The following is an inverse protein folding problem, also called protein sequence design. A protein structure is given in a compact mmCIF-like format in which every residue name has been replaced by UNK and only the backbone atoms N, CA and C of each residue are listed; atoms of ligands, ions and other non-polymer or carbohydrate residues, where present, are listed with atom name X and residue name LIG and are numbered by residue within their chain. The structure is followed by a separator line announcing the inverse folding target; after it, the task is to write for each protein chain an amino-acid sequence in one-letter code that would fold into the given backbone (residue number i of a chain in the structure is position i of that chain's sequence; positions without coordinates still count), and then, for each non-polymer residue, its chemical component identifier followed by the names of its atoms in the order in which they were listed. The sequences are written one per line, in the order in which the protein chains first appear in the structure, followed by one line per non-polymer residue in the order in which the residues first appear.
data_IF_692967832243
#
_entry.id   IF_692967832243
#
_cell.length_a   1.000
_cell.length_b   1.000
_cell.length_c   1.000
_cell.angle_alpha   90.00
_cell.angle_beta   90.00
_cell.angle_gamma   90.00
#
_symmetry.space_group_name_H-M   'P 1'
#
loop_
_entity.id
_entity.type
_entity.pdbx_description
1 polymer ?
#
# COMPACT_ATOMS: atom_id res chain seq x y z
N UNK A 1 -0.61 -0.76 -22.03
CA UNK A 1 0.22 -2.29 -21.82
C UNK A 1 0.96 -2.56 -20.46
N UNK A 2 2.02 -1.63 -20.16
CA UNK A 2 2.35 -2.19 -18.79
C UNK A 2 1.44 -2.65 -17.58
N UNK A 3 0.12 -2.18 -17.23
CA UNK A 3 -0.97 -2.53 -16.12
C UNK A 3 -0.96 -4.21 -16.56
N UNK A 4 -1.05 -4.46 -17.58
CA UNK A 4 -1.60 -5.60 -18.30
C UNK A 4 -0.50 -6.71 -18.28
N UNK A 5 0.81 -6.34 -18.29
CA UNK A 5 2.26 -7.10 -17.92
C UNK A 5 2.09 -7.66 -16.93
N UNK A 6 2.65 -6.38 -16.10
CA UNK A 6 2.37 -6.28 -14.33
C UNK A 6 0.82 -7.44 -14.19
N UNK A 7 0.00 -7.34 -14.68
CA UNK A 7 -1.27 -8.38 -14.02
C UNK A 7 -0.54 -10.11 -14.40
N UNK A 8 -0.11 -9.79 -15.89
CA UNK A 8 0.49 -11.14 -16.27
C UNK A 8 1.79 -11.84 -15.44
N UNK A 9 2.38 -11.00 -15.01
CA UNK A 9 3.26 -11.29 -14.33
C UNK A 9 3.19 -11.93 -12.69
N UNK A 10 2.22 -10.84 -12.35
CA UNK A 10 1.91 -11.50 -10.90
C UNK A 10 1.17 -12.09 -10.65
N UNK A 11 -0.26 -12.63 -11.39
CA UNK A 11 -0.57 -13.83 -11.78
C UNK A 11 0.16 -15.09 -12.40
N UNK A 12 0.86 -14.53 -12.91
CA UNK A 12 1.27 -15.99 -13.28
C UNK A 12 2.72 -16.19 -11.90
N UNK A 13 2.89 -15.55 -11.26
CA UNK A 13 4.20 -15.51 -10.45
C UNK A 13 3.04 -16.39 -8.86
N UNK A 14 1.89 -15.68 -8.89
CA UNK A 14 0.88 -16.54 -7.92
C UNK A 14 0.49 -18.13 -8.09
N UNK A 15 0.19 -18.12 -9.24
CA UNK A 15 -0.01 -19.98 -9.98
C UNK A 15 1.37 -20.19 -9.67
N UNK A 16 2.48 -20.06 -9.80
CA UNK A 16 3.69 -20.80 -9.87
C UNK A 16 4.01 -21.15 -8.65
N UNK A 17 3.68 -20.16 -7.30
CA UNK A 17 3.59 -20.12 -5.87
C UNK A 17 3.17 -21.14 -5.58
N UNK A 18 1.71 -21.54 -5.85
CA UNK A 18 0.86 -22.20 -5.47
C UNK A 18 1.11 -23.74 -5.91
N UNK A 19 1.46 -23.79 -7.17
CA UNK A 19 2.06 -25.08 -7.55
C UNK A 19 3.86 -25.73 -6.88
N UNK A 20 4.36 -24.75 -6.62
CA UNK A 20 5.77 -24.51 -5.51
C UNK A 20 5.46 -25.29 -4.58
N UNK A 21 4.41 -24.67 -3.86
CA UNK A 21 4.31 -25.07 -2.21
C UNK A 21 2.91 -25.52 -1.48
N UNK A 22 2.08 -25.59 -2.57
CA UNK A 22 0.65 -26.33 -2.11
C UNK A 22 -0.21 -25.73 -1.24
N UNK A 23 -0.60 -26.17 -0.27
CA UNK A 23 -1.03 -25.83 0.68
C UNK A 23 -0.75 -25.17 1.72
N UNK A 24 0.74 -25.43 1.74
CA UNK A 24 1.59 -24.47 3.04
C UNK A 24 2.18 -23.35 2.67
N UNK A 25 1.35 -22.17 1.79
CA UNK A 25 2.54 -21.43 1.80
C UNK A 25 1.97 -20.09 2.69
N UNK A 26 3.15 -20.15 3.39
CA UNK A 26 3.45 -18.48 4.33
C UNK A 26 2.57 -17.44 3.21
N UNK A 27 2.45 -16.13 4.36
CA UNK A 27 2.09 -14.84 3.70
C UNK A 27 3.05 -14.40 2.67
N UNK A 28 4.71 -14.74 3.59
CA UNK A 28 5.63 -13.74 3.19
C UNK A 28 6.36 -15.20 2.14
N UNK A 29 6.72 -14.69 0.92
CA UNK A 29 7.03 -16.29 0.22
C UNK A 29 8.31 -16.42 0.33
N UNK A 30 9.36 -15.47 0.64
CA UNK A 30 10.64 -16.15 1.05
C UNK A 30 10.71 -16.78 2.42
N UNK A 31 9.98 -16.80 3.26
CA UNK A 31 9.73 -17.56 4.37
C UNK A 31 9.85 -19.45 4.28
N UNK A 32 9.12 -19.24 2.74
CA UNK A 32 8.93 -20.92 2.59
C UNK A 32 9.97 -21.26 1.71
N UNK A 33 10.63 -20.71 1.29
CA UNK A 33 11.79 -20.97 0.47
C UNK A 33 13.00 -21.87 1.57
N UNK A 34 13.46 -23.31 1.41
CA UNK A 34 14.34 -24.20 1.47
C UNK A 34 15.93 -23.06 2.15
N UNK A 35 16.01 -23.02 3.47
CA UNK A 35 17.51 -22.62 3.59
C UNK A 35 18.41 -22.84 2.95
N UNK A 36 18.67 -22.08 2.10
CA UNK A 36 19.93 -22.25 0.73
C UNK A 36 20.34 -20.75 0.42
N UNK A 37 21.49 -20.75 -0.20
CA UNK A 37 22.29 -19.48 -0.64
C UNK A 37 21.71 -18.47 -1.25
N UNK A 38 20.34 -19.33 -2.46
CA UNK A 38 19.63 -18.24 -2.82
C UNK A 38 18.74 -17.91 -2.15
N UNK A 39 18.25 -18.36 -1.26
CA UNK A 39 17.10 -17.83 -0.13
C UNK A 39 17.80 -16.30 0.35
N UNK A 40 19.03 -16.72 1.45
CA UNK A 40 19.73 -15.29 1.84
C UNK A 40 20.17 -14.45 0.78
N UNK A 41 20.72 -15.10 -0.54
CA UNK A 41 20.86 -13.61 -1.32
C UNK A 41 19.09 -12.99 -1.75
N UNK A 42 18.00 -13.69 -2.08
CA UNK A 42 16.82 -13.07 -2.13
C UNK A 42 16.37 -12.40 -0.91
N UNK A 43 16.81 -12.82 0.16
CA UNK A 43 16.46 -11.79 1.38
C UNK A 43 17.19 -10.41 1.32
N UNK A 44 18.01 -10.58 1.40
CA UNK A 44 19.07 -9.86 1.55
C UNK A 44 18.96 -8.85 0.32
N UNK A 45 18.87 -8.96 -0.65
CA UNK A 45 18.04 -8.50 -1.98
C UNK A 45 17.08 -7.03 -1.72
N UNK A 46 15.94 -7.70 -0.63
CA UNK A 46 14.58 -7.18 -0.54
C UNK A 46 15.18 -6.73 0.81
N UNK A 47 16.03 -6.81 1.71
CA UNK A 47 15.79 -5.73 2.65
C UNK A 47 16.77 -4.59 2.66
N UNK A 48 17.87 -4.90 1.52
CA UNK A 48 18.14 -3.75 0.85
C UNK A 48 17.73 -2.62 0.24
N UNK A 49 16.47 -3.17 -0.83
CA UNK A 49 15.78 -2.63 -1.49
C UNK A 49 14.74 -1.85 -0.08
N UNK A 50 14.30 -2.79 0.61
CA UNK A 50 13.44 -1.87 1.59
C UNK A 50 13.80 -0.83 2.66
N UNK A 51 15.57 -1.21 2.48
CA UNK A 51 16.02 -0.30 3.27
C UNK A 51 16.22 1.36 2.81
N UNK A 52 16.23 1.04 1.56
CA UNK A 52 16.10 2.34 0.78
C UNK A 52 14.87 3.23 0.49
N UNK A 53 13.94 2.18 -0.28
CA UNK A 53 12.72 2.49 -0.26
C UNK A 53 11.99 3.50 0.98
N UNK A 54 12.23 2.56 2.18
CA UNK A 54 11.75 2.91 3.04
C UNK A 54 11.85 4.66 3.65
N UNK A 55 12.83 5.06 3.53
CA UNK A 55 13.89 6.02 3.68
C UNK A 55 12.67 7.85 2.88
N UNK A 56 12.41 7.14 1.07
CA UNK A 56 12.17 7.89 0.78
C UNK A 56 10.57 7.98 0.50
N UNK A 57 10.01 6.74 0.78
CA UNK A 57 8.30 6.62 1.00
C UNK A 57 8.02 7.58 2.66
N UNK A 58 8.98 7.33 3.57
CA UNK A 58 8.50 8.08 4.64
C UNK A 58 8.93 9.94 4.59
N UNK A 59 9.33 10.10 3.83
CA UNK A 59 9.62 11.79 3.18
C UNK A 59 8.58 12.65 3.32
N UNK A 60 7.55 11.78 2.36
CA UNK A 60 6.02 13.00 2.23
C UNK A 60 5.46 12.73 3.41
N UNK A 61 5.13 11.67 4.06
CA UNK A 61 4.58 11.54 4.99
C UNK A 61 4.88 12.62 6.07
N UNK A 62 6.41 12.89 6.40
CA UNK A 62 6.67 13.48 7.63
C UNK A 62 6.58 14.81 6.61
N UNK A 63 6.36 15.16 5.78
CA UNK A 63 6.42 16.78 5.69
C UNK A 63 5.08 17.03 5.89
N UNK A 64 3.98 15.94 5.21
CA UNK A 64 2.29 15.94 5.43
C UNK A 64 2.01 16.34 6.82
N UNK A 65 2.95 15.56 7.78
CA UNK A 65 2.60 15.70 9.34
C UNK A 65 2.85 16.87 9.84
N UNK A 66 4.48 16.90 9.54
CA UNK A 66 4.72 18.35 9.73
C UNK A 66 3.83 19.94 9.86
N UNK A 67 3.47 19.68 7.94
CA UNK A 67 2.66 20.68 7.91
C UNK A 67 1.17 21.17 8.45
N UNK A 68 0.84 19.62 8.99
CA UNK A 68 -0.44 19.56 9.65
C UNK A 68 -0.27 20.41 11.20
N UNK A 69 0.51 19.72 11.65
CA UNK A 69 0.43 19.88 13.33
C UNK A 69 1.91 21.10 13.60
N UNK A 70 2.64 21.18 12.68
CA UNK A 70 3.49 22.10 13.15
C UNK A 70 4.15 22.72 11.98
N UNK A 71 3.28 24.03 11.98
CA UNK A 71 3.37 25.02 11.11
C UNK A 71 4.85 25.81 10.25
N UNK A 72 5.69 26.07 11.48
CA UNK A 72 7.11 26.38 11.53
C UNK A 72 8.76 25.93 12.61
N UNK A 73 8.12 24.81 13.74
CA UNK A 73 9.41 24.41 13.93
C UNK A 73 9.66 22.66 12.97
N UNK A 74 10.41 22.83 13.23
CA UNK A 74 11.55 21.15 13.02
C UNK A 74 11.46 20.52 14.10
N UNK A 75 10.59 19.91 14.13
CA UNK A 75 10.38 18.69 15.59
C UNK A 75 10.95 17.22 15.09
N UNK A 76 12.36 17.31 15.87
CA UNK A 76 12.90 15.57 15.86
C UNK A 76 11.93 14.47 16.33
N UNK A 77 11.19 15.39 17.10
CA UNK A 77 10.14 14.49 18.39
C UNK A 77 9.15 13.44 16.82
N UNK A 78 9.07 14.34 16.52
CA UNK A 78 7.70 13.72 15.51
C UNK A 78 8.37 12.92 14.49
N UNK A 79 9.53 12.70 14.18
CA UNK A 79 10.06 11.66 13.30
C UNK A 79 10.69 10.13 14.28
N UNK A 80 10.81 10.59 15.67
CA UNK A 80 11.23 9.01 16.58
C UNK A 80 9.23 8.49 16.78
N UNK A 81 8.19 9.69 16.80
CA UNK A 81 6.82 9.40 16.97
C UNK A 81 6.28 8.26 15.56
N UNK A 82 6.94 8.82 14.54
CA UNK A 82 6.82 8.21 13.35
C UNK A 82 7.04 6.98 13.47
N UNK A 83 8.66 6.55 13.72
CA UNK A 83 9.16 5.32 13.86
C UNK A 83 8.70 4.81 14.94
N UNK A 84 8.49 4.83 16.09
CA UNK A 84 8.01 4.38 16.59
C UNK A 84 6.08 3.89 16.70
N UNK A 85 5.57 4.38 15.68
CA UNK A 85 4.28 4.06 15.30
C UNK A 85 4.30 2.93 14.60
N UNK A 86 5.31 2.83 13.53
CA UNK A 86 6.12 2.09 12.28
C UNK A 86 6.24 0.69 13.46
N UNK A 87 7.21 0.87 13.95
CA UNK A 87 7.43 -0.32 15.00
C UNK A 87 6.81 -1.03 15.72
N UNK A 88 5.69 -0.35 16.00
CA UNK A 88 4.54 -0.82 17.35
C UNK A 88 3.47 -1.67 16.02
N UNK A 89 3.02 -0.80 14.96
CA UNK A 89 2.44 -1.98 13.65
C UNK A 89 2.92 -3.16 13.47
N UNK A 90 4.50 -2.94 13.14
CA UNK A 90 4.93 -4.09 13.02
C UNK A 90 4.89 -5.41 13.85
N UNK A 91 4.98 -4.86 15.15
CA UNK A 91 4.90 -5.87 16.47
C UNK A 91 3.51 -6.36 16.64
N UNK A 92 2.62 -5.71 16.47
CA UNK A 92 1.38 -5.79 16.49
C UNK A 92 0.69 -6.89 15.64
N UNK A 93 1.18 -7.10 14.06
CA UNK A 93 0.65 -7.58 13.08
C UNK A 93 1.16 -9.11 12.50
N UNK A 94 0.32 -9.59 13.52
CA UNK A 94 0.65 -11.25 13.06
C UNK A 94 0.97 -11.88 11.89
N UNK A 95 -0.48 -11.41 11.04
CA UNK A 95 -0.46 -11.75 9.65
C UNK A 95 -0.23 -10.89 8.69
N UNK A 96 0.45 -10.67 7.87
CA UNK A 96 1.10 -9.67 7.05
C UNK A 96 0.02 -9.84 5.70
N UNK A 97 -0.30 -10.52 5.38
CA UNK A 97 -1.61 -10.43 4.38
C UNK A 97 -2.55 -9.99 4.76
N UNK A 98 -3.19 -10.33 5.61
CA UNK A 98 -4.45 -9.60 6.15
C UNK A 98 -4.34 -8.40 6.09
N UNK A 99 -3.24 -8.07 6.99
CA UNK A 99 -2.90 -6.49 6.78
C UNK A 99 -2.73 -5.85 5.80
N UNK A 100 -2.29 -6.72 4.59
CA UNK A 100 -2.26 -5.71 3.29
C UNK A 100 -3.22 -5.81 2.59
N UNK A 101 -4.09 -6.84 2.62
CA UNK A 101 -5.27 -6.61 2.37
C UNK A 101 -6.65 -5.85 3.29
N UNK A 102 -6.38 -5.42 4.08
CA UNK A 102 -7.24 -4.45 4.91
C UNK A 102 -6.94 -3.27 4.56
N UNK A 103 -6.03 -2.72 4.22
CA UNK A 103 -4.93 -1.66 3.63
C UNK A 103 -5.07 -1.38 2.18
N UNK A 104 -5.67 -2.29 1.54
CA UNK A 104 -5.73 -2.37 0.19
C UNK A 104 -7.07 -2.10 0.00
N UNK A 105 -8.20 -2.85 0.73
CA UNK A 105 -9.33 -2.27 0.53
C UNK A 105 -9.68 -1.28 0.92
N UNK A 106 -9.73 -0.68 1.85
CA UNK A 106 -10.04 0.89 2.64
C UNK A 106 -8.95 2.14 1.82
N UNK A 107 -7.85 1.87 1.91
CA UNK A 107 -6.98 3.07 1.30
C UNK A 107 -7.00 3.05 -0.21
N UNK A 108 -6.78 1.81 -0.68
CA UNK A 108 -7.25 1.94 -2.54
C UNK A 108 -8.57 2.05 -2.88
N UNK A 109 -9.88 1.71 -1.91
CA UNK A 109 -11.03 2.10 -2.80
C UNK A 109 -11.54 3.73 -2.27
N UNK A 110 -10.80 4.45 -1.20
CA UNK A 110 -10.74 5.65 -0.96
C UNK A 110 -9.82 6.88 -2.11
N UNK A 111 -8.91 6.24 -2.15
CA UNK A 111 -8.05 7.15 -3.05
C UNK A 111 -8.36 6.73 -4.30
N UNK A 112 -8.78 5.68 -4.84
CA UNK A 112 -9.04 5.24 -6.44
C UNK A 112 -10.52 5.54 -6.68
N UNK A 113 -11.13 5.45 -6.09
CA UNK A 113 -13.14 5.75 -6.36
C UNK A 113 -13.81 6.83 -5.51
N UNK A 114 -13.56 6.70 -4.06
CA UNK A 114 -14.31 8.03 -3.39
C UNK A 114 -13.07 9.33 -4.02
N UNK A 115 -12.31 9.09 -3.80
CA UNK A 115 -11.84 10.74 -3.90
C UNK A 115 -11.73 11.39 -5.70
N UNK A 116 -11.40 10.59 -6.54
CA UNK A 116 -11.91 11.09 -7.97
C UNK A 116 -13.49 11.43 -8.08
N UNK A 117 -14.38 10.52 -7.24
CA UNK A 117 -15.78 11.10 -7.45
C UNK A 117 -15.81 12.46 -7.01
N UNK A 118 -15.29 12.56 -5.74
CA UNK A 118 -15.31 13.74 -4.94
C UNK A 118 -14.82 15.34 -5.95
N UNK A 119 -13.31 14.75 -6.72
CA UNK A 119 -13.27 16.16 -7.48
C UNK A 119 -13.97 16.55 -8.41
N UNK A 120 -14.60 15.31 -8.63
CA UNK A 120 -15.37 15.60 -9.98
C UNK A 120 -17.07 16.19 -9.67
N UNK A 121 -17.40 15.83 -9.11
CA UNK A 121 -18.44 16.56 -8.29
C UNK A 121 -18.55 17.81 -7.79
N UNK A 122 -17.47 18.02 -7.23
CA UNK A 122 -16.91 19.62 -6.65
C UNK A 122 -16.61 20.13 -8.41
N UNK A 123 -16.11 20.05 -9.21
CA UNK A 123 -15.71 20.71 -10.33
C UNK A 123 -16.78 20.74 -11.09
N UNK A 124 -17.51 20.00 -11.18
CA UNK A 124 -18.67 20.26 -12.13
C UNK A 124 -20.06 20.66 -11.36
N UNK A 125 -20.28 20.94 -10.06
CA UNK A 125 -21.14 21.17 -9.31
C UNK A 125 -22.26 22.43 -9.92
N UNK A 126 -22.04 23.15 -11.02
CA UNK A 126 -22.69 24.14 -11.15
C UNK A 126 -23.28 23.66 -12.95
N UNK A 127 -22.61 22.75 -13.62
CA UNK A 127 -22.69 22.09 -14.76
C UNK A 127 -24.29 20.90 -15.06
N UNK A 128 -23.83 20.32 -13.74
CA UNK A 128 -24.67 18.98 -13.65
C UNK A 128 -25.92 18.48 -14.10
N UNK A 129 -25.95 18.16 -15.23
CA UNK A 129 -27.19 17.31 -15.51
C UNK A 129 -27.41 15.97 -14.58
N UNK A 130 -28.63 15.36 -14.58
CA UNK A 130 -29.36 14.30 -13.68
C UNK A 130 -28.46 13.10 -14.03
N UNK A 131 -27.79 12.72 -14.87
CA UNK A 131 -27.44 11.00 -15.66
C UNK A 131 -25.80 10.96 -15.10
N UNK A 132 -25.27 12.36 -14.64
CA UNK A 132 -23.63 12.70 -13.74
C UNK A 132 -23.82 12.54 -12.04
N UNK A 133 -24.91 12.54 -11.68
CA UNK A 133 -25.03 12.75 -10.22
C UNK A 133 -25.42 11.30 -9.53
N UNK A 134 -26.34 10.68 -10.83
CA UNK A 134 -26.65 9.08 -10.68
C UNK A 134 -25.34 8.42 -10.35
N UNK A 135 -24.49 8.25 -11.42
CA UNK A 135 -23.41 7.85 -11.84
C UNK A 135 -22.21 7.74 -10.74
N UNK A 136 -22.13 8.97 -9.97
CA UNK A 136 -20.85 9.07 -8.51
C UNK A 136 -21.82 8.85 -7.41
N UNK A 137 -22.93 8.85 -7.31
CA UNK A 137 -23.89 8.21 -6.43
C UNK A 137 -23.70 6.87 -6.02
N UNK A 138 -23.48 6.28 -7.40
CA UNK A 138 -23.50 4.58 -7.64
C UNK A 138 -22.04 4.40 -7.35
N UNK A 139 -21.21 5.07 -7.40
CA UNK A 139 -19.80 5.17 -7.12
C UNK A 139 -19.33 4.92 -5.69
N UNK A 140 -20.03 5.53 -5.80
CA UNK A 140 -19.89 5.63 -3.81
C UNK A 140 -20.40 4.35 -2.86
N UNK A 141 -21.27 4.01 -3.35
CA UNK A 141 -22.09 3.56 -2.69
C UNK A 141 -21.84 1.58 -2.96
N UNK A 142 -20.87 1.93 -4.28
CA UNK A 142 -20.23 0.35 -4.40
C UNK A 142 -18.55 0.32 -3.50
#
# INVERSE_FOLDING_TARGET
MEIAFISLLSDGFGVLRYFAFGKNIKDIITTNLEQGLLSTFIQFSLCKNLFFTFPLMMNPIYELIVRRFCEERYCVWLRWLVVLIVTFIALVVPNFADFLSLVGRSVCIVLGFVLPALFHLISFKDELQWHGLVSDDALIVI
#
